data_IF_363847439044
#
_entry.id   IF_363847439044
#
_cell.length_a   1.000
_cell.length_b   1.000
_cell.length_c   1.000
_cell.angle_alpha   90.00
_cell.angle_beta   90.00
_cell.angle_gamma   90.00
#
_symmetry.space_group_name_H-M   'P 1'
#
loop_
_entity.id
_entity.type
_entity.pdbx_description
1 polymer ?
#
# COMPACT_ATOMS: atom_id res chain seq x y z
N UNK A 1 -17.16 12.18 -9.37
CA UNK A 1 -17.57 11.60 -7.99
C UNK A 1 -16.38 11.73 -7.39
N UNK A 2 -16.30 11.81 -6.07
CA UNK A 2 -15.22 11.54 -5.08
C UNK A 2 -14.94 9.75 -4.78
N UNK A 3 -13.68 9.61 -4.88
CA UNK A 3 -13.08 8.50 -4.37
C UNK A 3 -12.29 8.30 -3.07
N UNK A 4 -12.20 7.37 -2.26
CA UNK A 4 -11.27 7.42 -1.05
C UNK A 4 -10.80 5.57 -1.38
N UNK A 5 -9.72 5.45 -0.86
CA UNK A 5 -8.61 4.89 -1.21
C UNK A 5 -8.59 4.13 0.39
N UNK A 6 -9.08 2.52 0.82
CA UNK A 6 -8.71 1.87 1.45
C UNK A 6 -7.74 0.79 1.73
N UNK A 7 -7.07 1.23 2.69
CA UNK A 7 -6.17 0.09 3.15
C UNK A 7 -6.33 -0.38 4.48
N UNK A 8 -5.77 -2.00 4.03
CA UNK A 8 -6.53 -3.18 4.91
C UNK A 8 -5.27 -4.20 5.49
N UNK A 9 -5.25 -4.65 6.69
CA UNK A 9 -4.39 -5.41 6.54
C UNK A 9 -4.79 -6.90 6.45
N UNK A 10 -4.30 -7.87 5.86
CA UNK A 10 -4.48 -8.81 5.30
C UNK A 10 -3.15 -10.11 5.95
N UNK A 11 -3.86 -11.46 5.75
CA UNK A 11 -3.03 -12.25 5.34
C UNK A 11 -2.38 -12.85 4.26
N UNK A 12 -1.11 -13.67 3.77
CA UNK A 12 0.00 -13.66 2.76
C UNK A 12 -1.30 -13.84 1.86
N UNK A 13 -2.04 -14.54 1.70
CA UNK A 13 -3.13 -14.80 0.60
C UNK A 13 -4.52 -14.08 0.59
N UNK A 14 -4.42 -12.92 1.20
CA UNK A 14 -5.01 -11.76 1.16
C UNK A 14 -6.90 -12.10 1.16
N UNK A 15 -6.71 -13.43 2.16
CA UNK A 15 -8.02 -13.79 2.25
C UNK A 15 -9.16 -12.84 3.13
N UNK A 16 -10.53 -12.63 2.52
CA UNK A 16 -11.02 -11.87 3.07
C UNK A 16 -11.18 -11.77 4.50
N UNK A 17 -11.61 -13.01 4.87
CA UNK A 17 -11.49 -13.46 6.94
C UNK A 17 -10.37 -13.03 7.37
N UNK A 18 -9.31 -12.60 6.57
CA UNK A 18 -8.17 -11.79 7.49
C UNK A 18 -8.28 -10.39 7.76
N UNK A 19 -8.87 -9.75 6.46
CA UNK A 19 -9.60 -8.16 6.09
C UNK A 19 -9.48 -7.45 7.42
N UNK A 20 -8.47 -6.85 7.61
CA UNK A 20 -9.01 -5.36 9.06
C UNK A 20 -8.60 -4.25 8.44
N UNK A 21 -9.71 -3.16 8.29
CA UNK A 21 -9.74 -1.77 8.32
C UNK A 21 -8.05 -1.13 8.99
N UNK A 22 -7.36 -0.81 8.04
CA UNK A 22 -5.78 0.02 8.46
C UNK A 22 -5.72 1.48 8.68
N UNK A 23 -6.98 2.39 7.32
CA UNK A 23 -7.15 2.63 7.55
C UNK A 23 -7.88 3.97 6.09
N UNK A 24 -7.93 4.93 5.68
CA UNK A 24 -8.65 5.64 4.61
C UNK A 24 -8.43 7.01 4.20
N UNK A 25 -7.64 7.08 2.69
CA UNK A 25 -7.10 8.31 2.25
C UNK A 25 -7.97 8.59 1.03
N UNK A 26 -7.96 10.08 0.80
CA UNK A 26 -8.58 11.01 -0.23
C UNK A 26 -7.62 10.37 -1.50
N UNK A 27 -8.66 10.06 -2.62
CA UNK A 27 -7.58 9.82 -3.56
C UNK A 27 -6.80 10.79 -4.62
N UNK A 28 -7.02 12.06 -4.13
CA UNK A 28 -6.06 13.04 -4.58
C UNK A 28 -4.71 13.05 -4.63
N UNK A 29 -4.03 13.94 -5.23
CA UNK A 29 -1.87 13.33 -5.27
C UNK A 29 -1.63 13.95 -3.76
N UNK A 30 -1.99 14.55 -2.88
CA UNK A 30 -2.06 14.80 -1.04
C UNK A 30 -2.32 13.37 -0.50
N UNK A 31 -3.89 12.91 -0.63
CA UNK A 31 -3.90 11.64 -0.05
C UNK A 31 -3.14 10.40 -0.86
N UNK A 32 -3.08 10.09 -1.85
CA UNK A 32 -1.75 8.97 -2.47
C UNK A 32 -0.69 9.45 -1.83
N UNK A 33 -0.35 10.62 -1.51
CA UNK A 33 1.46 10.81 -0.95
C UNK A 33 1.48 10.35 0.88
N UNK A 34 0.21 10.81 1.15
CA UNK A 34 -0.08 10.14 3.23
C UNK A 34 0.00 8.56 2.88
N UNK A 35 -0.86 8.20 1.83
CA UNK A 35 -1.35 6.44 2.22
C UNK A 35 0.45 6.13 1.71
N UNK A 36 1.01 6.47 0.73
CA UNK A 36 2.41 5.99 0.69
C UNK A 36 3.20 5.42 1.62
N UNK A 37 3.29 7.06 2.77
CA UNK A 37 4.67 7.49 3.50
C UNK A 37 3.66 6.10 4.53
N UNK A 38 2.45 6.21 4.95
CA UNK A 38 1.64 4.83 5.87
C UNK A 38 2.30 4.05 5.49
N UNK A 39 2.16 3.49 4.37
CA UNK A 39 3.01 1.59 4.17
C UNK A 39 4.23 1.69 4.24
N UNK A 40 5.09 2.30 3.65
CA UNK A 40 6.50 2.79 3.91
C UNK A 40 6.91 2.45 5.57
N UNK A 41 5.98 3.31 6.21
CA UNK A 41 5.96 3.26 7.82
C UNK A 41 6.03 1.61 8.14
N UNK A 42 4.65 0.94 8.19
CA UNK A 42 4.39 -0.14 8.00
C UNK A 42 4.99 -1.22 7.55
N UNK A 43 5.87 -0.88 6.53
CA UNK A 43 7.19 -2.08 6.37
C UNK A 43 8.12 -1.75 7.01
N UNK A 44 8.50 -0.85 7.61
CA UNK A 44 9.51 -0.23 8.69
C UNK A 44 8.98 -1.01 9.79
N UNK A 45 8.05 -0.88 10.31
CA UNK A 45 7.31 -1.85 11.28
C UNK A 45 7.41 -3.03 11.30
N UNK A 46 7.22 -3.48 9.90
CA UNK A 46 6.90 -4.88 9.49
C UNK A 46 5.45 -5.60 9.60
N UNK A 47 4.56 -4.05 9.60
CA UNK A 47 3.15 -4.54 9.65
C UNK A 47 3.08 -5.08 8.29
N UNK A 48 3.75 -4.44 7.57
CA UNK A 48 3.75 -4.75 5.74
C UNK A 48 5.11 -5.55 5.52
N UNK A 49 4.99 -5.85 4.07
CA UNK A 49 5.96 -6.49 2.86
C UNK A 49 6.00 -6.19 2.26
N UNK A 50 6.92 -5.72 1.25
CA UNK A 50 6.57 -4.64 0.02
C UNK A 50 7.50 -5.99 -0.80
N UNK A 51 6.83 -6.42 -2.06
CA UNK A 51 7.54 -7.33 -3.39
C UNK A 51 7.85 -8.53 -2.87
N UNK A 52 8.85 -8.74 -1.98
CA UNK A 52 9.36 -10.40 -1.75
C UNK A 52 9.41 -10.39 -0.08
N UNK A 53 9.22 -11.27 0.76
CA UNK A 53 9.37 -11.08 1.96
C UNK A 53 11.05 -11.70 2.20
N UNK A 54 11.58 -12.32 1.65
CA UNK A 54 12.82 -12.90 1.30
C UNK A 54 13.75 -11.72 1.46
N UNK A 55 13.26 -10.43 0.89
CA UNK A 55 14.35 -9.64 1.07
C UNK A 55 14.00 -9.02 2.42
N UNK A 56 15.70 -8.24 2.49
CA UNK A 56 15.55 -7.38 4.22
C UNK A 56 14.71 -6.29 4.06
N UNK A 57 14.43 -6.33 5.06
CA UNK A 57 13.59 -4.96 5.67
C UNK A 57 14.15 -3.61 4.59
N UNK A 58 15.71 -3.71 5.10
CA UNK A 58 15.88 -2.42 4.58
C UNK A 58 15.80 -2.26 2.83
N UNK A 59 15.99 -3.70 2.40
CA UNK A 59 15.79 -3.89 0.64
C UNK A 59 14.74 -3.47 0.34
N UNK A 60 13.60 -3.98 1.13
CA UNK A 60 12.18 -3.48 0.84
C UNK A 60 11.67 -2.08 0.83
N UNK A 61 12.49 -1.35 1.83
CA UNK A 61 12.34 0.33 1.99
C UNK A 61 12.80 0.42 0.65
N UNK A 62 14.01 0.25 0.36
CA UNK A 62 14.86 1.36 -0.74
C UNK A 62 14.17 0.92 -2.10
N UNK A 63 14.02 -0.31 -2.38
CA UNK A 63 12.94 -1.15 -3.24
C UNK A 63 11.56 0.25 -3.42
N UNK A 64 11.00 0.26 -2.58
CA UNK A 64 9.67 0.68 -2.61
C UNK A 64 9.91 2.70 -2.77
N UNK A 65 10.88 3.11 -1.82
CA UNK A 65 11.14 4.62 -2.34
C UNK A 65 12.09 4.72 -4.15
N UNK A 66 12.45 3.15 -4.18
CA UNK A 66 13.04 3.45 -5.69
C UNK A 66 11.64 3.84 -6.82
N UNK A 67 10.55 2.84 -6.43
CA UNK A 67 9.59 2.57 -7.46
C UNK A 67 8.65 3.80 -7.06
N UNK A 68 8.40 4.27 -6.19
CA UNK A 68 7.37 5.77 -5.83
C UNK A 68 8.31 6.75 -6.47
N UNK A 69 9.52 7.28 -6.52
CA UNK A 69 10.43 8.13 -7.37
C UNK A 69 10.28 7.57 -8.79
N UNK A 70 10.19 6.90 -8.89
CA UNK A 70 10.60 6.37 -10.75
C UNK A 70 8.91 6.75 -11.31
N UNK A 71 7.97 6.25 -10.77
CA UNK A 71 7.15 5.53 -10.96
C UNK A 71 6.10 6.87 -10.72
N UNK A 72 4.93 6.93 -12.21
CA UNK A 72 3.62 8.07 -11.72
C UNK A 72 2.95 7.83 -10.80
N UNK A 73 2.19 8.39 -9.84
CA UNK A 73 1.05 7.79 -9.13
C UNK A 73 0.31 6.94 -9.18
N UNK A 74 -0.34 6.90 -10.35
CA UNK A 74 -1.22 6.09 -10.88
C UNK A 74 -0.44 4.06 -11.11
N UNK A 75 0.28 4.38 -11.84
CA UNK A 75 1.24 2.63 -11.90
C UNK A 75 1.56 2.83 -10.79
N UNK A 76 1.95 3.15 -9.66
CA UNK A 76 3.41 2.98 -8.25
C UNK A 76 1.66 2.27 -7.85
N UNK A 77 0.01 3.27 -7.67
CA UNK A 77 -0.23 2.46 -7.21
C UNK A 77 -0.99 0.98 -7.30
N UNK A 78 -1.12 0.91 -8.95
CA UNK A 78 -1.09 -0.36 -9.10
C UNK A 78 -0.29 -1.13 -8.87
N UNK A 79 0.80 -0.70 -8.60
CA UNK A 79 1.92 -1.65 -8.77
C UNK A 79 2.14 -1.97 -7.06
N UNK A 80 1.50 -1.12 -6.10
CA UNK A 80 1.15 -1.58 -4.41
C UNK A 80 0.20 -2.53 -4.66
N UNK A 81 -0.99 -2.40 -5.01
CA UNK A 81 -2.03 -2.99 -4.80
C UNK A 81 -1.38 -4.45 -5.67
N UNK A 82 -0.77 -5.34 -6.67
CA UNK A 82 -0.37 -6.55 -6.86
C UNK A 82 1.02 -7.00 -5.42
N UNK A 83 2.08 -5.51 -5.42
CA UNK A 83 2.98 -6.21 -4.18
C UNK A 83 3.26 -6.04 -2.70
N UNK A 84 2.14 -5.39 -2.45
CA UNK A 84 1.93 -5.16 -1.26
C UNK A 84 1.77 -6.84 -0.51
N UNK A 85 2.49 -7.05 0.49
CA UNK A 85 1.99 -8.08 0.90
C UNK A 85 2.03 -8.12 2.59
N UNK A 86 0.66 -8.05 2.83
CA UNK A 86 0.15 -8.24 4.23
C UNK A 86 -0.95 -7.30 4.31
N UNK A 87 -1.46 -6.43 2.93
CA UNK A 87 -1.91 -5.48 2.42
C UNK A 87 -2.60 -5.14 1.75
N UNK A 88 -3.66 -4.89 1.45
CA UNK A 88 -4.63 -4.83 0.49
C UNK A 88 -5.18 -3.41 0.38
N UNK A 89 -5.32 -2.80 -0.85
CA UNK A 89 -5.45 -1.37 -0.89
C UNK A 89 -6.36 -1.64 -2.40
N UNK A 90 -8.23 -0.73 -1.52
CA UNK A 90 -8.93 -0.59 -2.40
C UNK A 90 -9.22 0.36 -2.93
N UNK A 91 -9.75 0.88 -4.00
CA UNK A 91 -10.81 2.45 -4.62
C UNK A 91 -12.06 2.42 -5.11
N UNK A 92 -12.65 2.52 -3.90
CA UNK A 92 -14.02 2.97 -3.70
C UNK A 92 -14.73 4.16 -4.08
N UNK A 93 -16.02 4.39 -4.72
CA UNK A 93 -16.55 5.46 -5.16
C UNK A 93 -17.46 5.89 -3.56
N UNK A 94 -17.60 7.26 -2.93
CA UNK A 94 -18.12 7.39 -2.41
C UNK A 94 -19.70 7.73 -2.86
N UNK A 95 -20.74 7.53 -2.93
CA UNK A 95 -21.83 7.48 -3.26
C UNK A 95 -22.61 9.00 -2.06
#
# INVERSE_FOLDING_TARGET
>A
MARIIILSTCDEWKSYASFQLYGTWASSKAGCKRLYKTILDGIKDGTFAYKDESMSREEQIMTFKEDEKRECATTFFRDLQDKLIYGHIELSELR
#
